data_IF_029139473400
#
_entry.id   IF_029139473400
#
_cell.length_a   1.000
_cell.length_b   1.000
_cell.length_c   1.000
_cell.angle_alpha   90.00
_cell.angle_beta   90.00
_cell.angle_gamma   90.00
#
_symmetry.space_group_name_H-M   'P 1'
#
loop_
_entity.id
_entity.type
_entity.pdbx_description
1 polymer ?
#
# COMPACT_ATOMS: atom_id res chain seq x y z
N UNK A 1 76.56 -40.86 -31.32
CA UNK A 1 75.75 -41.39 -32.34
C UNK A 1 75.79 -42.83 -32.10
N UNK A 2 74.60 -43.25 -32.80
CA UNK A 2 73.93 -44.98 -32.49
C UNK A 2 73.00 -45.34 -31.96
N UNK A 3 71.84 -45.80 -32.95
CA UNK A 3 70.74 -46.34 -33.09
C UNK A 3 70.14 -46.99 -31.62
N UNK A 4 68.69 -46.92 -31.30
CA UNK A 4 68.05 -47.76 -32.58
C UNK A 4 67.49 -49.05 -32.45
N UNK A 5 66.47 -49.85 -31.72
CA UNK A 5 65.28 -49.90 -31.76
C UNK A 5 64.70 -50.94 -30.95
N UNK A 6 63.54 -50.98 -30.39
CA UNK A 6 62.29 -52.20 -30.21
C UNK A 6 62.50 -52.90 -28.98
N UNK A 7 61.25 -53.37 -28.59
CA UNK A 7 60.18 -53.19 -28.63
C UNK A 7 59.27 -54.31 -28.13
N UNK A 8 58.30 -54.37 -26.66
CA UNK A 8 57.21 -55.40 -26.42
C UNK A 8 56.33 -55.25 -25.31
N UNK A 9 55.57 -55.18 -26.31
CA UNK A 9 54.18 -55.35 -25.52
C UNK A 9 53.89 -54.79 -23.91
N UNK A 10 52.54 -54.27 -23.21
CA UNK A 10 51.49 -54.92 -23.40
C UNK A 10 50.28 -53.97 -22.84
N UNK A 11 49.05 -54.22 -23.63
CA UNK A 11 48.08 -53.74 -23.38
C UNK A 11 47.45 -53.56 -21.73
N UNK A 12 46.34 -52.77 -21.42
CA UNK A 12 45.87 -53.31 -20.32
C UNK A 12 45.26 -51.63 -20.00
N UNK A 13 44.30 -51.65 -20.86
CA UNK A 13 42.77 -50.17 -20.03
C UNK A 13 41.98 -51.29 -19.35
N UNK A 14 42.13 -50.53 -17.71
CA UNK A 14 41.25 -50.88 -17.02
C UNK A 14 41.18 -49.48 -15.95
N UNK A 15 40.17 -48.93 -15.61
CA UNK A 15 39.02 -48.93 -15.44
C UNK A 15 39.74 -48.17 -13.94
N UNK A 16 39.27 -47.23 -13.75
CA UNK A 16 39.21 -46.09 -12.24
C UNK A 16 38.46 -46.78 -11.52
N UNK A 17 38.63 -47.21 -10.39
CA UNK A 17 38.01 -47.26 -9.40
C UNK A 17 37.04 -46.35 -8.63
N UNK A 18 35.15 -46.07 -9.05
CA UNK A 18 34.75 -45.19 -8.41
C UNK A 18 34.14 -46.38 -6.97
N UNK A 19 35.30 -46.17 -5.59
CA UNK A 19 34.89 -46.64 -4.97
C UNK A 19 34.07 -45.94 -3.84
N UNK A 20 32.80 -46.54 -3.69
CA UNK A 20 31.89 -45.82 -3.08
C UNK A 20 31.89 -45.92 -1.41
N UNK A 21 31.89 -44.41 -0.91
CA UNK A 21 31.84 -44.27 0.24
C UNK A 21 30.35 -43.94 0.69
N UNK A 22 29.18 -43.84 0.36
CA UNK A 22 28.13 -43.34 0.23
C UNK A 22 27.88 -43.54 2.08
N UNK A 23 28.23 -42.55 3.51
CA UNK A 23 27.52 -42.20 4.66
C UNK A 23 27.51 -40.88 5.12
N UNK A 24 26.36 -40.19 4.44
CA UNK A 24 26.33 -39.22 5.12
C UNK A 24 24.76 -39.21 5.01
N UNK A 25 23.93 -39.88 6.28
CA UNK A 25 22.62 -39.41 6.89
C UNK A 25 22.47 -38.34 6.42
N UNK A 26 21.30 -38.27 5.76
CA UNK A 26 20.40 -36.98 5.37
C UNK A 26 19.92 -36.79 6.23
N UNK A 27 20.48 -35.69 7.51
CA UNK A 27 19.32 -35.22 8.11
C UNK A 27 18.33 -34.27 7.70
N UNK A 28 17.49 -34.52 7.37
CA UNK A 28 16.25 -33.64 7.42
C UNK A 28 15.79 -32.62 8.43
N UNK A 29 16.23 -31.55 8.26
CA UNK A 29 16.73 -30.66 9.17
C UNK A 29 15.33 -30.34 9.05
N UNK A 30 14.23 -30.47 9.48
CA UNK A 30 13.16 -29.83 9.84
C UNK A 30 13.34 -28.64 10.65
N UNK A 31 13.39 -27.51 10.10
CA UNK A 31 13.23 -26.19 10.70
C UNK A 31 12.24 -25.87 10.89
N UNK A 32 11.68 -26.48 11.98
CA UNK A 32 9.95 -25.95 12.64
C UNK A 32 10.32 -24.30 13.33
N UNK A 33 11.28 -23.90 13.33
CA UNK A 33 11.78 -22.71 13.93
C UNK A 33 12.03 -21.63 12.52
N UNK A 34 12.22 -21.78 11.29
CA UNK A 34 11.98 -21.04 10.14
C UNK A 34 10.71 -21.32 9.45
N UNK A 35 9.88 -21.91 9.81
CA UNK A 35 8.49 -22.12 9.65
C UNK A 35 7.70 -21.46 10.46
N UNK A 36 8.21 -21.25 11.45
CA UNK A 36 7.36 -20.31 13.00
C UNK A 36 7.82 -18.90 12.84
N UNK A 37 9.18 -18.74 12.27
CA UNK A 37 9.73 -17.47 11.94
C UNK A 37 8.87 -16.60 10.48
N UNK A 38 8.51 -17.78 9.23
CA UNK A 38 7.50 -17.19 8.36
C UNK A 38 6.14 -17.45 8.98
N UNK A 39 5.83 -18.10 9.82
CA UNK A 39 3.90 -17.60 10.33
C UNK A 39 4.66 -16.70 11.26
N UNK A 40 5.31 -16.06 12.06
CA UNK A 40 5.12 -15.23 12.92
C UNK A 40 5.34 -13.80 12.02
N UNK A 41 6.21 -13.65 11.12
CA UNK A 41 6.07 -12.97 10.24
C UNK A 41 4.89 -12.36 9.54
N UNK A 42 4.40 -13.53 8.87
CA UNK A 42 3.02 -13.27 8.46
C UNK A 42 1.91 -13.06 9.80
N UNK A 43 1.75 -13.62 10.44
CA UNK A 43 1.09 -13.27 12.11
C UNK A 43 1.60 -11.57 11.94
N UNK A 44 2.40 -10.88 12.38
CA UNK A 44 2.85 -9.71 12.32
C UNK A 44 2.61 -8.67 11.57
N UNK A 45 2.57 -9.32 10.07
CA UNK A 45 1.18 -8.56 8.83
C UNK A 45 -0.39 -8.03 9.29
N UNK A 46 -0.68 -8.88 9.89
CA UNK A 46 -1.96 -8.65 10.22
C UNK A 46 -2.53 -7.69 11.43
N UNK A 47 -1.59 -7.99 12.23
CA UNK A 47 -1.59 -7.03 13.48
C UNK A 47 -1.14 -5.71 13.27
N UNK A 48 -0.45 -4.94 12.78
CA UNK A 48 -0.27 -3.48 12.32
C UNK A 48 -1.34 -2.88 11.73
N UNK A 49 -2.49 -3.33 10.67
CA UNK A 49 -3.47 -2.89 10.12
C UNK A 49 -4.18 -3.09 11.02
N UNK A 50 -4.61 -3.54 12.30
CA UNK A 50 -5.17 -3.16 13.51
C UNK A 50 -5.43 -1.88 14.59
N UNK A 51 -3.84 -1.58 14.05
CA UNK A 51 -3.47 -1.20 15.38
C UNK A 51 -3.68 0.38 15.07
N UNK A 52 -3.85 0.46 13.95
CA UNK A 52 -3.56 1.77 12.56
C UNK A 52 -4.76 2.02 12.79
N UNK A 53 -5.93 1.29 12.74
CA UNK A 53 -7.03 1.48 12.60
C UNK A 53 -7.53 1.82 14.32
N UNK A 54 -7.05 1.47 15.03
CA UNK A 54 -7.58 1.58 16.44
C UNK A 54 -6.62 3.17 16.67
N UNK A 55 -5.65 3.71 16.18
CA UNK A 55 -4.91 4.92 16.09
C UNK A 55 -6.03 6.02 16.16
N UNK A 56 -6.65 5.95 14.63
CA UNK A 56 -7.73 6.66 13.99
C UNK A 56 -8.90 6.83 15.11
N UNK A 57 -9.47 6.07 15.70
CA UNK A 57 -10.30 5.82 16.68
C UNK A 57 -10.11 6.50 17.68
N UNK A 58 -8.27 6.75 18.23
CA UNK A 58 -8.16 7.80 19.69
C UNK A 58 -8.55 8.66 20.00
N UNK A 59 -9.36 9.50 20.52
CA UNK A 59 -9.90 11.02 20.78
C UNK A 59 -8.10 12.02 20.74
N UNK A 60 -7.19 11.70 21.26
CA UNK A 60 -5.93 12.14 20.88
C UNK A 60 -4.85 12.22 19.74
N UNK A 61 -5.71 11.44 18.73
CA UNK A 61 -5.26 11.14 17.26
C UNK A 61 -5.99 11.93 16.61
N UNK A 62 -7.07 12.21 17.01
CA UNK A 62 -8.29 13.41 16.62
C UNK A 62 -7.45 15.17 16.79
N UNK A 63 -7.40 15.03 18.19
CA UNK A 63 -6.80 16.40 18.62
C UNK A 63 -5.27 16.76 17.91
N UNK A 64 -4.53 15.97 18.14
CA UNK A 64 -3.48 15.99 16.93
C UNK A 64 -3.59 16.43 15.43
N UNK A 65 -4.65 16.15 14.89
CA UNK A 65 -5.17 16.16 13.57
C UNK A 65 -5.58 17.57 13.72
N UNK A 66 -6.86 17.72 14.29
CA UNK A 66 -7.45 19.05 14.01
C UNK A 66 -6.42 20.01 14.35
N UNK A 67 -5.41 20.29 15.00
CA UNK A 67 -4.30 21.26 15.12
C UNK A 67 -3.86 21.52 14.32
N UNK A 68 -3.25 20.64 13.88
CA UNK A 68 -2.46 20.63 12.42
C UNK A 68 -3.66 20.72 11.60
N UNK A 69 -4.67 20.36 11.40
CA UNK A 69 -5.40 20.70 10.03
C UNK A 69 -5.72 22.67 10.23
N UNK A 70 -6.02 23.28 11.37
CA UNK A 70 -6.52 24.41 11.66
C UNK A 70 -5.17 24.99 11.27
N UNK A 71 -3.87 24.56 11.88
CA UNK A 71 -2.77 25.20 11.63
C UNK A 71 -2.56 25.50 10.18
N UNK A 72 -1.93 24.60 9.18
CA UNK A 72 -2.44 23.99 7.75
C UNK A 72 -3.31 24.84 7.14
N UNK A 73 -4.49 25.15 7.32
CA UNK A 73 -5.63 25.67 6.68
C UNK A 73 -5.45 27.66 7.32
N UNK A 74 -4.83 27.98 8.05
CA UNK A 74 -4.32 29.23 8.04
C UNK A 74 -3.31 29.88 7.52
N UNK A 75 -1.96 28.64 7.21
CA UNK A 75 -1.20 28.92 6.60
C UNK A 75 -1.33 28.76 4.94
N UNK A 76 -2.41 28.08 4.20
CA UNK A 76 -2.72 27.68 3.38
C UNK A 76 -3.33 28.80 2.21
N UNK A 77 -2.83 29.86 1.35
CA UNK A 77 -3.33 30.90 0.71
C UNK A 77 -4.35 30.25 -0.02
N UNK A 78 -5.27 30.95 -0.74
CA UNK A 78 -6.23 30.85 -1.33
C UNK A 78 -6.50 29.90 -2.57
N UNK A 79 -5.81 29.05 -3.00
CA UNK A 79 -5.33 28.51 -4.27
C UNK A 79 -5.51 26.59 -4.01
N UNK A 80 -5.61 26.48 -2.49
CA UNK A 80 -5.36 25.07 -2.34
C UNK A 80 -6.68 24.69 -1.46
N UNK A 81 -7.68 23.59 -1.94
CA UNK A 81 -9.04 23.22 -1.17
C UNK A 81 -8.82 23.04 -0.01
N UNK A 82 -10.15 23.08 0.93
CA UNK A 82 -9.73 22.05 2.30
C UNK A 82 -9.59 20.81 2.12
N UNK A 83 -10.55 20.62 1.50
CA UNK A 83 -10.42 18.93 1.13
C UNK A 83 -8.95 18.54 0.69
N UNK A 84 -8.32 19.21 0.03
CA UNK A 84 -6.93 18.99 -0.41
C UNK A 84 -5.59 18.81 0.78
N UNK A 85 -6.15 19.57 1.01
CA UNK A 85 -5.02 20.03 2.56
C UNK A 85 -5.67 19.40 4.09
N UNK A 86 -7.35 18.97 3.98
CA UNK A 86 -7.27 18.02 5.15
C UNK A 86 -6.97 16.57 4.32
N UNK A 87 -6.77 16.39 3.30
CA UNK A 87 -6.02 14.93 2.98
C UNK A 87 -4.65 14.72 3.11
N UNK A 88 -3.57 15.90 2.68
CA UNK A 88 -2.35 16.14 3.18
C UNK A 88 -2.10 16.00 5.14
N UNK A 89 -2.85 16.93 5.66
CA UNK A 89 -2.38 16.52 7.07
C UNK A 89 -2.51 15.15 7.41
N UNK A 90 -3.95 14.62 6.77
CA UNK A 90 -4.50 13.20 7.26
C UNK A 90 -2.90 12.12 6.89
N UNK A 91 -2.53 12.31 5.54
CA UNK A 91 -1.36 11.68 5.17
C UNK A 91 -0.14 12.01 5.95
N UNK A 92 0.03 13.19 6.23
CA UNK A 92 1.05 13.18 6.63
C UNK A 92 0.88 12.99 8.26
N UNK A 93 -0.37 12.88 9.15
CA UNK A 93 -0.28 12.37 10.55
C UNK A 93 -0.49 10.50 10.47
N UNK A 94 -0.44 9.71 9.25
CA UNK A 94 -0.22 8.81 9.06
C UNK A 94 1.67 8.75 9.01
N UNK A 95 2.26 9.46 8.82
CA UNK A 95 3.88 9.21 8.30
C UNK A 95 4.33 8.57 7.10
N UNK A 96 3.09 8.29 6.04
CA UNK A 96 3.44 7.42 5.08
C UNK A 96 3.53 5.80 5.94
N UNK A 97 3.21 5.37 6.44
CA UNK A 97 3.07 4.18 7.09
C UNK A 97 2.54 3.14 5.99
N UNK A 98 1.20 4.08 5.72
CA UNK A 98 0.70 2.97 4.82
C UNK A 98 0.68 3.12 3.25
N UNK A 99 0.12 2.18 2.73
CA UNK A 99 -0.04 2.72 1.16
C UNK A 99 -0.77 4.02 0.32
N UNK A 100 -1.90 4.49 1.43
CA UNK A 100 -3.03 5.06 1.24
C UNK A 100 -1.92 6.07 1.38
N UNK A 101 -1.15 6.69 2.66
CA UNK A 101 -0.73 7.68 3.01
C UNK A 101 0.55 8.11 1.91
N UNK A 102 1.12 6.95 1.57
CA UNK A 102 2.44 7.52 0.82
C UNK A 102 1.73 7.94 -0.76
N UNK A 103 0.57 7.36 -1.17
CA UNK A 103 -0.02 7.17 -2.48
C UNK A 103 -0.48 8.84 -2.32
N UNK A 104 -0.99 9.54 -1.15
CA UNK A 104 -1.63 10.97 -1.13
C UNK A 104 -0.35 12.23 -1.01
N UNK A 105 0.69 11.50 -0.38
CA UNK A 105 1.79 12.14 -0.50
C UNK A 105 2.69 12.35 -1.55
N UNK A 106 2.69 11.24 -2.23
CA UNK A 106 3.71 11.28 -3.71
C UNK A 106 3.01 11.74 -4.63
N UNK A 107 1.57 11.98 -4.33
CA UNK A 107 0.81 12.63 -5.48
C UNK A 107 0.77 14.01 -5.65
N UNK A 108 1.71 14.42 -6.49
CA UNK A 108 2.04 16.08 -7.02
C UNK A 108 0.43 16.08 -7.27
N UNK A 109 -0.09 17.25 -6.27
CA UNK A 109 -0.75 17.70 -6.77
C UNK A 109 -2.17 17.96 -8.24
N UNK A 110 -2.55 17.20 -8.12
CA UNK A 110 -3.88 17.27 -9.16
C UNK A 110 -3.82 16.33 -10.30
N UNK A 111 -4.24 14.89 -10.12
CA UNK A 111 -4.97 13.91 -11.23
C UNK A 111 -6.45 13.94 -10.06
N UNK A 112 -6.70 14.78 -9.34
CA UNK A 112 -7.59 15.75 -9.99
C UNK A 112 -9.21 14.82 -10.03
N UNK A 113 -10.62 14.76 -9.42
CA UNK A 113 -11.81 14.33 -9.70
C UNK A 113 -11.56 14.27 -11.22
N UNK A 114 -10.94 14.84 -12.21
CA UNK A 114 -11.21 15.08 -13.69
C UNK A 114 -10.46 13.75 -14.47
N UNK A 115 -11.02 12.59 -13.70
CA UNK A 115 -11.02 11.34 -14.97
C UNK A 115 -12.51 11.06 -15.57
N UNK A 116 -13.57 11.35 -15.38
CA UNK A 116 -14.66 11.08 -15.12
C UNK A 116 -15.18 12.57 -15.59
N UNK A 117 -15.03 13.21 -16.88
CA UNK A 117 -15.98 13.52 -17.92
C UNK A 117 -15.07 13.27 -19.15
N UNK A 118 -15.63 12.49 -20.39
CA UNK A 118 -15.25 13.43 -21.41
C UNK A 118 -13.83 14.05 -22.19
N UNK A 119 -13.44 12.94 -22.45
CA UNK A 119 -12.26 13.30 -23.97
C UNK A 119 -12.45 12.10 -24.85
N UNK A 120 -12.96 12.35 -26.11
CA UNK A 120 -13.29 11.52 -27.14
C UNK A 120 -12.43 10.47 -27.49
N UNK A 121 -12.68 9.42 -28.40
CA UNK A 121 -12.23 8.35 -28.44
C UNK A 121 -10.52 8.99 -30.10
N UNK A 122 -9.65 9.06 -29.84
CA UNK A 122 -8.84 9.44 -30.95
C UNK A 122 -8.21 8.28 -31.12
N UNK A 123 -8.26 7.54 -32.16
CA UNK A 123 -8.03 6.60 -33.20
C UNK A 123 -7.16 5.60 -32.56
N UNK A 124 -7.41 4.19 -32.85
CA UNK A 124 -7.00 2.96 -33.06
C UNK A 124 -5.20 3.05 -33.42
N UNK A 125 -4.06 2.55 -32.72
CA UNK A 125 -3.15 1.76 -33.45
C UNK A 125 -2.53 0.32 -32.17
N UNK A 126 -2.94 -0.75 -32.34
CA UNK A 126 -2.95 -1.67 -31.84
C UNK A 126 -1.85 -2.62 -30.60
N UNK A 127 -2.40 -2.45 -29.79
CA UNK A 127 -1.06 -3.47 -29.36
C UNK A 127 -2.29 -4.23 -27.80
N UNK A 128 -2.76 -5.70 -27.92
CA UNK A 128 -2.60 -7.34 -27.40
C UNK A 128 -4.43 -7.00 -26.88
N UNK A 129 -5.23 -7.99 -28.10
CA UNK A 129 -6.59 -8.46 -27.83
C UNK A 129 -6.56 -9.51 -26.29
N UNK A 130 -5.92 -8.37 -25.05
CA UNK A 130 -6.58 -9.55 -24.19
C UNK A 130 -8.43 -9.34 -23.85
N UNK A 131 -9.25 -10.64 -24.21
CA UNK A 131 -10.10 -11.30 -23.81
C UNK A 131 -10.48 -10.31 -22.70
N UNK A 132 -11.61 -9.37 -22.81
CA UNK A 132 -12.08 -8.96 -21.14
C UNK A 132 -12.54 -10.01 -20.78
N UNK A 133 -11.87 -10.52 -19.69
CA UNK A 133 -12.52 -11.50 -19.00
C UNK A 133 -13.53 -11.26 -18.27
N UNK A 134 -14.68 -11.60 -18.25
CA UNK A 134 -16.25 -10.87 -17.41
C UNK A 134 -15.65 -10.72 -16.29
N UNK A 135 -15.15 -10.19 -15.46
CA UNK A 135 -14.60 -10.19 -14.28
C UNK A 135 -15.99 -11.03 -13.13
N UNK A 136 -15.76 -11.86 -12.52
CA UNK A 136 -16.89 -12.36 -11.37
C UNK A 136 -17.24 -10.69 -10.52
N UNK A 137 -18.30 -11.07 -10.29
CA UNK A 137 -19.21 -10.48 -9.41
C UNK A 137 -18.32 -9.49 -8.36
N UNK A 138 -17.62 -10.65 -7.58
CA UNK A 138 -16.36 -10.32 -6.36
C UNK A 138 -15.22 -9.44 -6.81
N UNK A 139 -14.87 -9.72 -8.30
CA UNK A 139 -14.09 -9.22 -9.04
C UNK A 139 -14.06 -7.64 -9.88
N UNK A 140 -15.32 -7.26 -9.85
CA UNK A 140 -16.05 -5.86 -9.88
C UNK A 140 -15.85 -5.13 -8.70
N UNK A 141 -15.81 -5.98 -7.77
CA UNK A 141 -16.26 -5.04 -6.33
C UNK A 141 -14.62 -5.01 -5.37
N UNK A 142 -14.12 -5.60 -5.92
CA UNK A 142 -12.32 -5.82 -5.78
C UNK A 142 -11.42 -4.36 -6.65
N UNK A 143 -12.00 -4.38 -7.54
CA UNK A 143 -11.60 -3.64 -8.27
C UNK A 143 -12.38 -2.20 -8.09
N UNK A 144 -13.28 -1.84 -8.14
CA UNK A 144 -14.34 -0.69 -7.06
C UNK A 144 -13.45 -0.23 -6.21
N UNK A 145 -13.09 -0.93 -5.10
CA UNK A 145 -12.66 -0.49 -4.02
C UNK A 145 -11.20 -0.30 -3.77
N UNK A 146 -10.16 -0.57 -4.94
CA UNK A 146 -9.13 -0.69 -5.38
C UNK A 146 -9.01 0.58 -5.73
N UNK A 147 -10.10 1.07 -6.42
CA UNK A 147 -10.27 2.68 -7.05
C UNK A 147 -9.92 3.66 -6.28
N UNK A 148 -10.99 3.67 -5.34
CA UNK A 148 -11.84 4.28 -3.91
C UNK A 148 -9.79 4.44 -2.81
N UNK A 149 -9.28 3.67 -2.68
CA UNK A 149 -8.64 3.72 -2.00
C UNK A 149 -7.21 4.15 -2.67
N UNK A 150 -6.72 5.22 -2.01
CA UNK A 150 -5.39 5.78 -2.39
C UNK A 150 -4.02 4.76 -3.28
N UNK A 151 -3.79 4.49 -3.64
CA UNK A 151 -2.23 3.64 -4.09
C UNK A 151 -2.98 2.12 -4.08
N UNK A 152 -4.25 1.66 -4.01
CA UNK A 152 -4.24 0.54 -4.36
C UNK A 152 -5.33 -0.39 -5.32
N UNK A 153 -4.58 0.11 -6.47
CA UNK A 153 -5.84 -0.09 -7.77
C UNK A 153 -4.93 -1.97 -8.32
N UNK A 154 -3.93 -2.03 -7.83
CA UNK A 154 -2.99 -3.33 -8.30
C UNK A 154 -2.16 -4.19 -6.74
N UNK A 155 -3.10 -4.48 -5.95
CA UNK A 155 -3.05 -4.64 -4.75
C UNK A 155 -3.21 -6.13 -4.60
N UNK A 156 -3.29 -7.10 -3.68
CA UNK A 156 -3.45 -8.29 -3.36
C UNK A 156 -4.53 -7.82 -2.69
N UNK A 157 -5.84 -8.92 -2.29
CA UNK A 157 -7.25 -8.80 -2.01
C UNK A 157 -6.89 -8.26 -0.21
N UNK A 158 -6.32 -9.07 0.13
CA UNK A 158 -5.74 -8.71 1.95
C UNK A 158 -5.39 -7.81 2.06
N UNK A 159 -4.28 -7.42 1.45
CA UNK A 159 -3.48 -5.84 1.59
C UNK A 159 -4.70 -4.81 1.31
N UNK A 160 -5.62 -5.13 0.18
CA UNK A 160 -6.76 -4.13 -0.08
C UNK A 160 -7.68 -4.11 1.00
N UNK A 161 -8.10 -4.74 1.98
CA UNK A 161 -9.00 -4.91 2.73
C UNK A 161 -8.74 -4.16 4.13
N UNK A 162 -7.37 -4.37 4.15
CA UNK A 162 -6.43 -3.84 5.30
C UNK A 162 -6.29 -2.18 4.89
N UNK A 163 -5.64 -2.00 4.00
CA UNK A 163 -5.70 -0.82 3.58
C UNK A 163 -6.78 -0.02 3.71
N UNK A 164 -7.62 -0.53 2.93
CA UNK A 164 -9.69 -0.10 3.07
C UNK A 164 -9.88 -0.24 4.46
N UNK A 165 -9.53 -0.75 5.62
CA UNK A 165 -10.08 -0.86 7.01
C UNK A 165 -9.47 0.05 7.42
N UNK A 166 -8.27 1.13 7.20
CA UNK A 166 -7.32 1.87 8.02
C UNK A 166 -7.52 3.38 7.74
N UNK A 167 -8.14 3.32 6.20
CA UNK A 167 -8.41 4.38 5.23
C UNK A 167 -10.14 4.76 5.70
N UNK A 168 -10.73 4.02 6.00
CA UNK A 168 -12.33 4.22 6.42
C UNK A 168 -12.09 4.77 8.09
N UNK A 169 -11.43 4.30 8.69
CA UNK A 169 -10.74 4.51 10.12
C UNK A 169 -10.28 6.27 10.13
N UNK A 170 -9.77 6.34 9.29
CA UNK A 170 -9.20 7.47 9.37
C UNK A 170 -9.82 8.75 8.65
N UNK A 171 -10.33 8.89 7.39
CA UNK A 171 -11.85 9.23 7.07
C UNK A 171 -12.82 9.86 8.16
N UNK A 172 -12.77 8.33 8.99
CA UNK A 172 -13.94 8.39 10.29
C UNK A 172 -13.54 9.85 11.21
N UNK A 173 -12.19 9.88 11.75
CA UNK A 173 -11.08 10.75 12.20
C UNK A 173 -11.29 11.71 11.60
N UNK A 174 -11.09 12.02 10.65
CA UNK A 174 -10.93 13.53 9.37
C UNK A 174 -12.33 14.26 9.93
N UNK A 175 -13.91 13.59 9.56
CA UNK A 175 -14.75 14.20 9.50
C UNK A 175 -15.17 14.57 10.98
N UNK A 176 -14.85 13.40 12.22
CA UNK A 176 -14.52 14.00 13.71
C UNK A 176 -14.56 15.21 13.88
N UNK A 177 -12.92 15.21 13.54
CA UNK A 177 -12.12 16.45 13.67
C UNK A 177 -12.69 17.63 12.97
N UNK A 178 -12.96 17.80 12.10
CA UNK A 178 -13.47 19.45 11.09
C UNK A 178 -14.84 19.37 11.13
N UNK A 179 -15.99 18.36 12.29
CA UNK A 179 -16.89 18.51 12.81
C UNK A 179 -16.89 19.43 14.18
N UNK A 180 -16.21 19.09 15.09
CA UNK A 180 -15.81 19.53 15.94
C UNK A 180 -14.87 21.06 15.59
N UNK A 181 -14.21 21.38 14.67
CA UNK A 181 -13.61 22.68 14.30
C UNK A 181 -15.19 23.57 13.82
N UNK A 182 -15.46 22.85 13.36
CA UNK A 182 -16.99 23.41 12.57
C UNK A 182 -17.53 24.41 13.98
N UNK A 183 -18.27 23.13 14.99
CA UNK A 183 -18.54 23.40 16.19
C UNK A 183 -17.90 24.68 16.76
N UNK A 184 -16.87 24.58 17.29
CA UNK A 184 -16.14 25.48 18.06
C UNK A 184 -16.03 27.23 17.16
N UNK A 185 -15.87 27.04 15.62
CA UNK A 185 -15.95 28.14 14.85
C UNK A 185 -17.22 29.13 14.81
N UNK A 186 -18.49 28.11 14.94
CA UNK A 186 -19.59 28.30 15.21
C UNK A 186 -20.43 28.66 16.32
N UNK A 187 -19.53 28.86 17.26
CA UNK A 187 -19.77 29.30 18.87
C UNK A 187 -18.86 30.47 18.76
N UNK A 188 -17.99 30.93 17.98
CA UNK A 188 -17.40 32.20 18.24
C UNK A 188 -17.61 33.10 17.04
N UNK A 189 -18.73 32.69 16.24
CA UNK A 189 -19.54 33.63 15.34
C UNK A 189 -20.50 34.60 16.10
N UNK A 190 -20.21 36.05 16.24
CA UNK A 190 -21.28 36.43 17.04
C UNK A 190 -22.24 36.34 15.73
N UNK A 191 -23.66 35.75 16.13
CA UNK A 191 -24.69 36.00 15.07
C UNK A 191 -24.80 37.32 14.77
N UNK A 192 -24.18 37.57 13.15
CA UNK A 192 -24.97 38.78 12.76
C UNK A 192 -25.97 38.76 12.33
N UNK A 193 -26.87 39.22 13.21
CA UNK A 193 -28.44 39.46 13.36
C UNK A 193 -28.52 40.31 11.93
N UNK A 194 -28.09 40.28 11.30
CA UNK A 194 -28.57 41.26 9.99
C UNK A 194 -30.18 41.38 10.23
N UNK A 195 -30.42 42.52 10.32
CA UNK A 195 -31.64 43.04 10.94
C UNK A 195 -33.24 42.25 10.39
N UNK A 196 -34.13 41.96 10.92
CA UNK A 196 -35.72 41.98 11.13
C UNK A 196 -35.65 43.01 11.43
N UNK A 197 -36.16 44.33 10.86
CA UNK A 197 -36.58 45.61 11.28
C UNK A 197 -36.56 46.49 10.17
N UNK A 198 -37.76 45.73 9.37
CA UNK A 198 -38.28 46.90 8.45
C UNK A 198 -39.97 46.44 8.20
#
# INVERSE_FOLDING_TARGET
MNHSTSSSEVEGTETIPFGRSLQRGGQRVFAPKLLEALRRSRRSTEDPARHLSRRWRATAAQKVYSLRLYDALRRSRRSATVRDTADKVLAATARGTTRWSRAILVSRYGRSLRLHEHSKPASAVRGGGGRRRKLSVVGYRVRALGGLVPGCRRTALPELLDETADYIAALEMQVRAMTALTKILSEFQPSVKLGSAL
#
